data_IF_561454091969
#
_entry.id   IF_561454091969
#
_cell.length_a   1.000
_cell.length_b   1.000
_cell.length_c   1.000
_cell.angle_alpha   90.00
_cell.angle_beta   90.00
_cell.angle_gamma   90.00
#
_symmetry.space_group_name_H-M   'P 1'
#
loop_
_entity.id
_entity.type
_entity.pdbx_description
1 polymer ?
#
# COMPACT_ATOMS: atom_id res chain seq x y z
N UNK A 1 -4.70 2.96 0.46
CA UNK A 1 -4.96 1.99 -0.20
C UNK A 1 -5.83 1.53 -0.59
N UNK A 2 -6.39 1.40 -2.49
CA UNK A 2 -7.81 1.52 -2.64
C UNK A 2 -7.41 -0.47 -3.53
N UNK A 3 -8.16 -0.72 -3.24
CA UNK A 3 -8.15 -2.65 -3.47
C UNK A 3 -9.80 -2.95 -4.08
N UNK A 4 -10.30 -3.25 -5.06
CA UNK A 4 -11.39 -3.63 -5.11
C UNK A 4 -12.71 -2.91 -4.59
N UNK A 5 -12.61 -1.59 -4.46
CA UNK A 5 -13.74 -0.61 -3.85
C UNK A 5 -13.91 -0.95 -2.51
N UNK A 6 -12.65 -1.25 -1.96
CA UNK A 6 -12.62 -1.11 -0.65
C UNK A 6 -11.09 -0.10 -0.49
N UNK A 7 -11.12 1.11 -0.27
CA UNK A 7 -10.57 1.68 0.43
C UNK A 7 -9.79 1.54 2.11
N UNK A 8 -8.69 0.90 2.30
CA UNK A 8 -7.87 1.18 3.76
C UNK A 8 -6.90 1.54 4.11
N UNK A 9 -6.61 2.29 5.17
CA UNK A 9 -5.37 2.57 5.67
C UNK A 9 -4.26 2.01 5.26
N UNK A 10 -2.94 1.97 4.77
CA UNK A 10 -1.95 1.55 4.62
C UNK A 10 -0.79 1.72 5.72
N UNK A 11 -1.48 2.53 6.49
CA UNK A 11 -0.53 2.74 7.64
C UNK A 11 -0.85 1.50 8.85
N UNK A 12 -2.13 0.41 8.59
CA UNK A 12 -2.91 -0.36 9.46
C UNK A 12 -2.11 -1.61 8.58
N UNK A 13 -1.38 -2.47 8.80
CA UNK A 13 -1.12 -3.61 8.21
C UNK A 13 -1.88 -4.81 8.54
N UNK A 14 -2.43 -4.76 9.68
CA UNK A 14 -3.61 -5.65 9.94
C UNK A 14 -4.80 -5.29 8.46
N UNK A 15 -5.09 -4.05 8.49
CA UNK A 15 -5.97 -3.78 7.40
C UNK A 15 -5.78 -4.22 5.88
N UNK A 16 -4.32 -4.28 5.41
CA UNK A 16 -3.98 -4.63 4.73
C UNK A 16 -3.82 -6.39 4.47
N UNK A 17 -3.63 -7.21 5.71
CA UNK A 17 -3.79 -8.63 5.44
C UNK A 17 -5.24 -8.65 5.49
N UNK A 18 -5.99 -8.33 5.98
CA UNK A 18 -7.68 -8.63 6.06
C UNK A 18 -8.20 -8.10 4.82
N UNK A 19 -7.43 -7.59 3.49
CA UNK A 19 -7.95 -7.74 2.14
C UNK A 19 -7.63 -8.74 1.26
N UNK A 20 -6.91 -9.75 1.87
CA UNK A 20 -6.66 -10.63 0.73
C UNK A 20 -5.61 -10.09 -0.27
N UNK A 21 -5.07 -9.54 -0.33
CA UNK A 21 -4.68 -8.63 -1.67
C UNK A 21 -3.56 -9.71 -2.54
N UNK A 22 -4.33 -10.56 -3.46
CA UNK A 22 -3.33 -11.79 -3.83
C UNK A 22 -2.34 -11.21 -4.42
N UNK A 23 -1.56 -12.45 -5.31
CA UNK A 23 -0.33 -12.20 -6.30
C UNK A 23 -0.89 -11.69 -7.76
N UNK A 24 -0.48 -10.52 -7.74
CA UNK A 24 -1.14 -9.87 -9.14
C UNK A 24 -2.37 -9.05 -9.19
N UNK A 25 -2.33 -8.80 -7.72
CA UNK A 25 -3.30 -7.73 -7.21
C UNK A 25 -2.82 -5.98 -7.65
N UNK A 26 -3.41 -5.63 -8.46
CA UNK A 26 -3.52 -4.08 -8.89
C UNK A 26 -4.39 -3.61 -8.08
N UNK A 27 -3.47 -2.47 -6.70
CA UNK A 27 -3.86 -1.74 -5.86
C UNK A 27 -3.64 -0.23 -6.07
N UNK A 28 -4.42 1.06 -6.07
CA UNK A 28 -3.76 2.44 -5.64
C UNK A 28 -3.48 2.29 -4.48
N UNK A 29 -2.07 3.39 -4.21
CA UNK A 29 -1.83 3.90 -3.16
C UNK A 29 -2.21 5.66 -3.73
N UNK A 30 -2.80 6.25 -2.27
CA UNK A 30 -2.84 7.54 -2.55
C UNK A 30 -2.23 8.32 -1.05
N UNK A 31 -1.64 9.35 -1.26
CA UNK A 31 -0.90 10.26 -0.16
C UNK A 31 -1.12 11.24 -0.47
N UNK A 32 -1.67 11.94 1.09
CA UNK A 32 -2.22 13.25 0.71
C UNK A 32 -1.68 14.25 2.31
N UNK A 33 -0.48 14.84 2.18
CA UNK A 33 -0.26 16.12 3.26
C UNK A 33 1.03 16.73 2.91
N UNK A 34 1.37 17.37 3.86
CA UNK A 34 3.44 17.32 3.39
C UNK A 34 4.47 16.62 3.39
N UNK A 35 4.55 15.46 3.67
CA UNK A 35 4.92 14.36 3.97
C UNK A 35 4.99 13.62 2.67
N UNK A 36 3.97 13.82 1.98
CA UNK A 36 3.80 12.84 0.67
C UNK A 36 4.74 12.10 -0.37
N UNK A 37 5.84 12.90 -0.36
CA UNK A 37 6.92 12.41 -1.64
C UNK A 37 7.52 11.58 -0.31
N UNK A 38 7.97 11.63 0.72
CA UNK A 38 9.02 10.83 1.83
C UNK A 38 8.11 9.44 2.11
N UNK A 39 6.78 10.13 2.10
CA UNK A 39 5.50 8.40 2.22
C UNK A 39 5.70 7.69 1.07
N UNK A 40 5.40 8.01 -0.28
CA UNK A 40 5.68 7.27 -1.30
C UNK A 40 7.10 6.59 -1.63
N UNK A 41 7.86 7.17 -1.00
CA UNK A 41 9.30 6.63 -1.13
C UNK A 41 9.68 5.71 0.08
N UNK A 42 9.02 5.89 1.26
CA UNK A 42 8.91 4.82 2.24
C UNK A 42 8.57 3.50 2.09
N UNK A 43 6.80 3.89 1.41
CA UNK A 43 6.12 2.99 0.95
C UNK A 43 6.65 1.36 -0.12
N UNK A 44 7.42 2.26 -1.31
CA UNK A 44 7.52 1.89 -2.15
C UNK A 44 9.30 1.11 -1.28
N UNK A 45 9.81 1.44 -1.36
CA UNK A 45 11.05 0.47 -0.42
C UNK A 45 10.65 -0.66 0.45
N UNK A 46 9.89 -0.11 1.38
CA UNK A 46 8.98 -1.04 2.21
C UNK A 46 7.86 -2.44 1.43
N UNK A 47 7.89 -1.90 0.21
CA UNK A 47 6.66 -2.98 -0.90
C UNK A 47 8.10 -4.14 -1.93
N UNK A 48 9.16 -3.15 -1.76
CA UNK A 48 10.01 -4.20 -2.28
C UNK A 48 10.95 -4.73 -1.88
N UNK A 49 11.07 -4.09 -0.44
CA UNK A 49 11.82 -5.16 0.99
C UNK A 49 11.49 -6.04 0.87
N UNK A 50 9.98 -6.53 1.09
CA UNK A 50 8.98 -7.32 1.89
C UNK A 50 8.95 -8.13 0.34
N UNK A 51 9.27 -8.31 -0.58
CA UNK A 51 8.99 -8.72 -2.17
C UNK A 51 7.66 -8.65 -2.60
N UNK A 52 6.94 -7.61 -2.25
CA UNK A 52 5.55 -7.16 -2.52
C UNK A 52 5.42 -6.90 -4.11
N UNK A 53 6.09 -6.00 -4.12
CA UNK A 53 6.59 -5.66 -5.93
C UNK A 53 8.09 -5.96 -6.37
N UNK A 54 8.42 -5.47 -7.64
CA UNK A 54 9.64 -5.92 -8.25
C UNK A 54 9.30 -4.30 -9.11
#
# INVERSE_FOLDING_TARGET
>A
MQYQDKSVNLKSIMGVMSLGVGQNADITITTDGDDEADAMTAIAETMTKEGLSD
#
